data_IF_564024572614
#
_entry.id   IF_564024572614
#
_cell.length_a   1.000
_cell.length_b   1.000
_cell.length_c   1.000
_cell.angle_alpha   90.00
_cell.angle_beta   90.00
_cell.angle_gamma   90.00
#
_symmetry.space_group_name_H-M   'P 1'
#
loop_
_entity.id
_entity.type
_entity.pdbx_description
1 polymer ?
#
# COMPACT_ATOMS: atom_id res chain seq x y z
N UNK A 1 17.30 6.06 13.90
CA UNK A 1 15.86 6.55 15.14
C UNK A 1 16.46 4.89 16.60
N UNK A 2 17.00 5.62 18.09
CA UNK A 2 18.10 4.52 18.86
C UNK A 2 16.34 4.17 19.63
N UNK A 3 16.22 2.39 19.10
CA UNK A 3 15.50 1.82 19.69
C UNK A 3 14.12 1.48 20.53
N UNK A 4 13.34 3.31 20.99
CA UNK A 4 12.87 3.22 21.79
C UNK A 4 10.95 2.97 20.95
N UNK A 5 9.93 2.87 22.41
CA UNK A 5 8.89 2.90 21.53
C UNK A 5 8.64 4.48 21.05
N UNK A 6 7.91 4.59 19.92
CA UNK A 6 7.88 5.72 19.60
C UNK A 6 6.26 6.24 20.15
N UNK A 7 6.14 7.53 20.97
CA UNK A 7 4.63 7.61 21.79
C UNK A 7 3.83 8.55 20.74
N UNK A 8 3.03 8.43 20.70
CA UNK A 8 1.78 9.70 20.23
C UNK A 8 2.54 11.32 20.12
N UNK A 9 2.52 11.36 21.68
CA UNK A 9 3.75 12.20 21.55
C UNK A 9 4.89 13.28 20.38
N UNK A 10 5.61 11.97 20.22
CA UNK A 10 6.86 11.95 19.65
C UNK A 10 6.68 12.14 18.12
N UNK A 11 5.06 11.52 17.88
CA UNK A 11 5.11 11.35 16.43
C UNK A 11 4.77 12.63 15.77
N UNK A 12 4.09 14.00 16.89
CA UNK A 12 3.96 15.35 16.31
C UNK A 12 4.71 15.88 16.42
N UNK A 13 6.35 15.92 17.12
CA UNK A 13 7.57 16.41 17.10
C UNK A 13 8.43 16.56 15.91
N UNK A 14 7.79 16.58 15.10
CA UNK A 14 8.02 16.81 13.35
C UNK A 14 9.52 16.44 13.01
N UNK A 15 10.33 15.44 13.11
CA UNK A 15 11.68 15.60 12.02
C UNK A 15 10.91 14.64 11.68
N UNK A 16 11.83 14.63 10.42
CA UNK A 16 11.65 13.34 9.58
C UNK A 16 12.08 11.78 9.67
N UNK A 17 11.07 11.31 9.72
CA UNK A 17 11.42 9.53 9.69
C UNK A 17 12.47 9.02 9.09
N UNK A 18 12.33 9.53 8.16
CA UNK A 18 13.11 8.83 6.57
C UNK A 18 13.98 9.69 6.46
N UNK A 19 15.03 8.67 5.60
CA UNK A 19 16.69 9.13 4.95
C UNK A 19 16.58 10.04 3.29
N UNK A 20 15.04 8.72 2.98
CA UNK A 20 15.18 9.06 1.29
C UNK A 20 14.02 10.05 1.07
N UNK A 21 15.11 10.39 0.06
CA UNK A 21 13.80 11.63 -0.52
C UNK A 21 12.53 11.18 -0.89
N UNK A 22 11.65 12.03 -0.45
CA UNK A 22 9.93 11.78 -1.27
C UNK A 22 9.61 13.39 -1.50
N UNK A 23 8.37 13.02 -2.45
CA UNK A 23 8.13 14.26 -3.07
C UNK A 23 6.87 15.04 -1.94
N UNK A 24 6.48 14.21 -0.91
CA UNK A 24 5.43 14.37 -0.38
C UNK A 24 6.05 15.10 1.05
N UNK A 25 4.95 16.54 1.07
CA UNK A 25 4.53 17.54 2.09
C UNK A 25 4.02 16.26 3.18
N UNK A 26 4.55 15.86 4.58
CA UNK A 26 3.76 15.33 5.17
C UNK A 26 3.50 16.24 6.22
N UNK A 27 1.78 15.86 6.73
CA UNK A 27 2.04 17.04 8.00
C UNK A 27 1.10 16.68 9.09
N UNK A 28 1.74 15.89 9.92
CA UNK A 28 1.32 15.11 11.25
C UNK A 28 0.35 16.09 11.86
N UNK A 29 -0.73 15.64 12.75
CA UNK A 29 -2.11 16.11 13.05
C UNK A 29 -2.62 15.42 13.97
N UNK A 30 -3.27 16.02 15.17
CA UNK A 30 -3.97 15.38 16.50
C UNK A 30 -5.76 15.45 15.94
N UNK A 31 -5.95 16.57 14.90
CA UNK A 31 -7.14 16.10 14.35
C UNK A 31 -7.42 16.23 12.78
N UNK A 32 -6.91 15.05 12.39
CA UNK A 32 -6.66 15.40 10.49
C UNK A 32 -7.60 15.86 9.59
N UNK A 33 -8.74 15.40 10.43
CA UNK A 33 -9.99 15.77 9.44
C UNK A 33 -9.87 17.59 9.33
N UNK A 34 -9.74 18.51 10.38
CA UNK A 34 -10.12 19.64 10.67
C UNK A 34 -8.94 19.90 9.74
N UNK A 35 -7.51 19.64 10.26
CA UNK A 35 -6.76 20.64 9.29
C UNK A 35 -6.60 20.07 8.00
N UNK A 36 -7.14 18.93 7.53
CA UNK A 36 -6.75 18.69 5.93
C UNK A 36 -8.37 19.97 5.36
N UNK A 37 -9.32 20.25 5.87
CA UNK A 37 -10.41 20.88 5.26
C UNK A 37 -9.64 22.79 5.58
N UNK A 38 -9.35 23.04 6.73
CA UNK A 38 -8.48 24.56 6.87
C UNK A 38 -7.19 24.21 5.57
N UNK A 39 -6.33 23.15 5.33
CA UNK A 39 -5.51 23.59 4.60
C UNK A 39 -5.64 23.68 3.11
N UNK A 40 -7.23 22.82 3.14
CA UNK A 40 -7.38 22.73 1.32
C UNK A 40 -8.31 23.80 1.32
N UNK A 41 -8.88 24.84 1.95
CA UNK A 41 -9.85 26.15 2.45
C UNK A 41 -8.65 27.05 1.70
N UNK A 42 -7.29 27.15 2.35
CA UNK A 42 -6.17 28.03 1.99
C UNK A 42 -5.58 27.60 0.56
N UNK A 43 -5.07 26.04 0.46
CA UNK A 43 -4.63 26.03 -0.66
C UNK A 43 -4.76 25.13 -1.91
N UNK A 44 -6.13 24.79 -1.42
CA UNK A 44 -6.89 23.90 -2.92
C UNK A 44 -8.51 23.97 -2.48
N UNK A 45 -8.94 25.37 -3.07
CA UNK A 45 -10.37 25.85 -2.48
C UNK A 45 -11.44 24.76 -2.93
N UNK A 46 -11.28 24.25 -3.89
CA UNK A 46 -12.40 23.32 -5.07
C UNK A 46 -11.60 21.37 -4.83
N UNK A 47 -11.57 21.53 -4.16
CA UNK A 47 -11.07 19.96 -3.62
C UNK A 47 -12.25 19.13 -4.08
N UNK A 48 -11.81 17.87 -4.84
CA UNK A 48 -12.51 16.91 -4.75
C UNK A 48 -12.64 15.38 -4.03
N UNK A 49 -13.10 15.43 -3.16
CA UNK A 49 -12.69 14.15 -2.52
C UNK A 49 -13.13 12.36 -3.00
N UNK A 50 -12.17 11.42 -2.61
CA UNK A 50 -12.32 10.21 -2.83
C UNK A 50 -12.26 8.97 -1.80
N UNK A 51 -13.10 9.64 -1.14
CA UNK A 51 -13.43 8.79 0.61
C UNK A 51 -14.03 7.52 0.88
N UNK A 52 -13.64 6.47 1.36
CA UNK A 52 -14.06 5.21 1.91
C UNK A 52 -15.52 5.19 2.55
N UNK A 53 -16.58 4.40 1.80
CA UNK A 53 -17.73 4.10 2.12
C UNK A 53 -17.90 3.70 3.76
N UNK A 54 -16.91 2.41 4.33
CA UNK A 54 -16.29 2.01 5.69
C UNK A 54 -16.03 3.55 6.57
N UNK A 55 -16.25 4.90 6.16
CA UNK A 55 -15.76 6.18 7.28
C UNK A 55 -17.29 6.19 7.65
N UNK A 56 -18.21 6.33 7.01
CA UNK A 56 -19.61 7.22 6.65
C UNK A 56 -20.19 6.86 8.25
N UNK A 57 -20.26 5.65 9.33
CA UNK A 57 -20.99 5.86 10.34
C UNK A 57 -19.67 6.84 11.51
N UNK A 58 -17.88 6.97 11.26
CA UNK A 58 -17.40 7.67 12.28
C UNK A 58 -17.89 9.19 11.92
N UNK A 59 -18.18 9.76 13.13
CA UNK A 59 -18.61 11.20 13.12
C UNK A 59 -17.21 12.15 12.65
N UNK A 60 -16.34 11.85 12.87
CA UNK A 60 -15.17 12.58 12.67
C UNK A 60 -15.04 12.98 11.04
N UNK A 61 -15.24 12.08 10.55
CA UNK A 61 -15.59 12.24 8.32
C UNK A 61 -16.97 12.89 8.08
N UNK A 62 -17.84 12.93 8.99
CA UNK A 62 -19.51 13.64 8.90
C UNK A 62 -19.11 14.93 7.85
N UNK A 63 -18.12 16.14 8.37
CA UNK A 63 -17.43 17.41 7.84
C UNK A 63 -17.13 16.99 5.93
N UNK A 64 -17.11 15.87 5.87
CA UNK A 64 -16.43 15.65 4.29
C UNK A 64 -17.67 14.97 3.51
N UNK A 65 -18.35 13.91 4.00
CA UNK A 65 -19.52 13.45 3.87
C UNK A 65 -20.80 14.41 3.40
N UNK A 66 -20.84 15.56 3.78
CA UNK A 66 -21.66 16.48 4.16
C UNK A 66 -21.60 17.37 2.69
N UNK A 67 -19.92 17.12 2.25
CA UNK A 67 -19.80 18.03 0.90
C UNK A 67 -20.55 17.69 -0.53
N UNK A 68 -20.52 18.32 -1.37
CA UNK A 68 -21.21 17.85 -2.82
C UNK A 68 -20.14 17.58 -3.89
N UNK A 69 -18.58 17.79 -3.47
CA UNK A 69 -17.66 17.79 -4.28
C UNK A 69 -17.10 16.32 -4.07
N UNK A 70 -17.85 15.14 -3.66
CA UNK A 70 -17.09 13.58 -3.17
C UNK A 70 -17.97 12.98 -4.18
N UNK A 71 -16.75 11.51 -3.91
CA UNK A 71 -17.32 10.17 -4.69
C UNK A 71 -16.80 9.00 -3.45
N UNK A 72 -18.07 8.38 -3.09
CA UNK A 72 -18.08 7.51 -2.00
C UNK A 72 -17.71 5.93 -2.66
N UNK A 73 -16.58 5.81 -2.45
CA UNK A 73 -15.65 4.67 -2.66
C UNK A 73 -15.69 3.33 -1.78
N UNK A 74 -16.38 2.05 -2.33
CA UNK A 74 -16.43 0.82 -1.60
C UNK A 74 -15.55 -0.14 -1.81
N UNK A 75 -14.58 0.53 -0.44
CA UNK A 75 -13.17 -0.12 -1.12
C UNK A 75 -13.02 -1.58 -0.46
N UNK A 76 -14.29 -2.63 -0.04
CA UNK A 76 -14.01 -4.18 0.20
C UNK A 76 -13.34 -4.78 -0.90
N UNK A 77 -13.11 -4.30 -1.96
CA UNK A 77 -12.03 -4.90 -2.84
C UNK A 77 -10.54 -4.28 -2.74
N UNK A 78 -9.67 -5.46 -2.79
CA UNK A 78 -8.22 -5.61 -2.29
C UNK A 78 -7.85 -4.32 -3.03
N UNK A 79 -8.05 -3.39 -4.36
CA UNK A 79 -7.41 -2.28 -5.03
C UNK A 79 -8.69 -1.75 -6.10
N UNK A 80 -8.44 -0.96 -6.38
CA UNK A 80 -9.40 -0.08 -7.19
C UNK A 80 -9.12 -0.61 -8.47
N UNK A 81 -10.27 -0.84 -9.04
CA UNK A 81 -10.13 -1.27 -10.70
C UNK A 81 -9.97 -0.01 -11.51
N UNK A 82 -9.48 -0.32 -12.89
CA UNK A 82 -9.21 0.75 -14.14
C UNK A 82 -10.33 1.60 -14.57
N UNK A 83 -11.07 0.91 -14.54
CA UNK A 83 -12.50 1.14 -14.76
C UNK A 83 -13.36 1.84 -13.63
N UNK A 84 -13.54 2.05 -12.74
CA UNK A 84 -13.56 2.90 -11.09
C UNK A 84 -12.95 4.32 -11.38
N UNK A 85 -11.75 4.00 -12.20
CA UNK A 85 -11.03 5.04 -12.26
C UNK A 85 -11.33 6.01 -13.78
N UNK A 86 -12.08 5.48 -14.82
CA UNK A 86 -12.15 6.02 -15.79
C UNK A 86 -13.20 6.62 -15.84
N UNK A 87 -14.47 5.78 -14.81
CA UNK A 87 -16.14 5.68 -14.19
C UNK A 87 -15.74 7.55 -13.71
N UNK A 88 -15.04 7.90 -12.57
CA UNK A 88 -14.84 8.70 -11.54
C UNK A 88 -14.09 9.71 -12.63
N UNK A 89 -12.99 9.24 -13.76
CA UNK A 89 -12.50 10.85 -14.29
C UNK A 89 -13.55 11.43 -15.24
N UNK A 90 -14.05 10.48 -15.58
CA UNK A 90 -15.60 10.95 -16.92
C UNK A 90 -16.28 11.96 -16.10
N UNK A 91 -16.53 11.30 -14.69
CA UNK A 91 -17.70 12.56 -14.16
C UNK A 91 -17.11 13.91 -14.40
N UNK A 92 -15.57 13.46 -13.43
CA UNK A 92 -14.70 15.01 -13.31
C UNK A 92 -14.97 15.87 -14.23
N UNK A 93 -14.66 15.09 -15.99
CA UNK A 93 -14.90 15.95 -17.02
C UNK A 93 -16.00 16.37 -17.49
N UNK A 94 -16.98 16.27 -16.81
CA UNK A 94 -18.37 16.71 -17.32
C UNK A 94 -18.38 18.13 -16.81
N UNK A 95 -17.97 18.17 -15.47
CA UNK A 95 -17.70 19.43 -14.55
C UNK A 95 -17.35 20.64 -15.30
N UNK A 96 -18.37 21.56 -14.85
CA UNK A 96 -18.24 23.04 -15.37
C UNK A 96 -16.58 23.45 -14.85
N UNK A 97 -15.80 22.95 -13.73
CA UNK A 97 -14.80 23.54 -13.31
C UNK A 97 -13.99 22.20 -12.99
N UNK A 98 -12.60 21.85 -13.46
CA UNK A 98 -11.79 20.91 -12.45
C UNK A 98 -11.26 21.60 -11.02
N UNK A 99 -11.55 20.06 -10.23
CA UNK A 99 -10.72 20.39 -9.03
C UNK A 99 -9.51 20.58 -9.38
N UNK A 100 -9.32 21.73 -7.56
CA UNK A 100 -7.73 22.19 -8.08
C UNK A 100 -7.20 21.09 -6.81
N UNK A 101 -7.37 19.82 -6.47
CA UNK A 101 -7.27 18.79 -5.87
C UNK A 101 -7.86 17.45 -6.12
N UNK A 102 -7.22 16.58 -5.78
CA UNK A 102 -8.44 14.98 -5.85
C UNK A 102 -8.13 14.69 -4.51
N UNK A 103 -8.65 14.68 -3.56
CA UNK A 103 -8.29 13.96 -1.77
C UNK A 103 -8.94 12.88 -2.07
N UNK A 104 -7.86 11.49 -1.70
CA UNK A 104 -7.83 10.48 -1.00
C UNK A 104 -8.31 10.17 0.49
N UNK A 105 -9.47 9.90 1.01
CA UNK A 105 -9.44 9.66 2.26
C UNK A 105 -10.13 8.62 2.74
N UNK A 106 -9.17 7.51 3.11
CA UNK A 106 -9.03 5.63 3.49
C UNK A 106 -8.56 5.54 3.26
N UNK A 107 -7.84 3.66 3.29
CA UNK A 107 -6.99 3.18 2.78
C UNK A 107 -5.70 2.94 1.68
N UNK A 108 -5.12 2.26 1.69
CA UNK A 108 -4.13 2.32 0.61
C UNK A 108 -4.97 2.45 -1.05
N UNK A 109 -6.09 1.43 -0.83
CA UNK A 109 -7.00 1.86 -2.32
C UNK A 109 -7.42 2.81 -2.39
N UNK A 110 -7.76 3.14 -1.35
CA UNK A 110 -8.77 4.62 -1.88
C UNK A 110 -7.90 5.77 -2.50
N UNK A 111 -6.72 5.79 -1.53
CA UNK A 111 -5.64 6.58 -1.86
C UNK A 111 -4.88 6.66 -3.63
N UNK A 112 -5.17 5.13 -3.54
CA UNK A 112 -4.77 4.37 -5.22
C UNK A 112 -5.33 5.00 -6.23
N UNK A 113 -6.82 5.61 -5.94
CA UNK A 113 -7.86 5.62 -6.80
C UNK A 113 -7.49 7.06 -6.66
N UNK A 114 -7.68 7.47 -6.00
CA UNK A 114 -7.75 9.25 -6.07
C UNK A 114 -6.43 9.50 -6.69
N UNK A 115 -4.83 9.09 -6.74
CA UNK A 115 -3.76 9.17 -7.80
C UNK A 115 -3.91 9.21 -8.82
N UNK A 116 -4.57 8.02 -9.21
CA UNK A 116 -5.10 7.07 -11.04
C UNK A 116 -5.95 8.45 -11.25
N UNK A 117 -7.11 8.71 -10.72
CA UNK A 117 -8.23 9.93 -10.94
C UNK A 117 -7.34 11.17 -11.27
N UNK A 118 -6.46 11.35 -10.99
CA UNK A 118 -5.73 12.95 -11.16
C UNK A 118 -4.94 12.88 -12.16
N UNK A 119 -3.91 11.62 -12.00
CA UNK A 119 -3.53 11.56 -13.38
C UNK A 119 -4.46 11.40 -14.63
N UNK A 120 -5.47 10.78 -15.06
CA UNK A 120 -6.51 10.35 -15.90
C UNK A 120 -6.92 11.77 -16.10
N UNK A 121 -7.19 12.50 -15.37
CA UNK A 121 -7.67 13.67 -15.45
C UNK A 121 -6.80 14.69 -16.82
N UNK A 122 -5.59 14.93 -16.74
CA UNK A 122 -4.52 15.41 -17.34
C UNK A 122 -4.21 14.52 -18.39
N UNK A 123 -5.04 13.15 -18.47
CA UNK A 123 -4.38 12.46 -19.62
C UNK A 123 -5.44 11.67 -20.15
N UNK A 124 -5.81 11.96 -21.55
CA UNK A 124 -6.74 11.18 -22.40
C UNK A 124 -7.17 9.61 -22.89
N UNK A 125 -6.04 8.27 -22.24
CA UNK A 125 -6.31 7.58 -22.49
C UNK A 125 -6.73 6.55 -21.06
N UNK A 126 -7.02 5.06 -21.57
CA UNK A 126 -8.02 4.46 -20.25
C UNK A 126 -7.09 4.32 -19.01
N UNK A 127 -6.98 4.34 -17.82
CA UNK A 127 -6.58 3.81 -16.79
C UNK A 127 -5.79 3.06 -17.12
N UNK A 128 -6.36 1.86 -17.18
CA UNK A 128 -5.15 0.48 -17.75
C UNK A 128 -4.41 0.76 -18.69
N UNK A 129 -3.83 1.73 -19.33
CA UNK A 129 -2.95 1.99 -20.28
C UNK A 129 -1.54 2.71 -19.72
N UNK A 130 -2.17 3.25 -18.88
CA UNK A 130 -1.15 3.67 -17.77
C UNK A 130 0.03 2.38 -17.35
N UNK A 131 -0.81 1.68 -16.47
CA UNK A 131 0.14 0.89 -15.66
C UNK A 131 1.02 0.35 -16.52
N UNK A 132 2.34 0.25 -15.67
CA UNK A 132 3.63 -0.02 -15.78
C UNK A 132 4.84 0.88 -15.51
N UNK A 133 5.71 1.25 -16.01
CA UNK A 133 6.81 2.03 -15.84
C UNK A 133 7.14 2.84 -17.03
N UNK A 134 7.50 3.95 -17.21
CA UNK A 134 8.18 4.64 -18.27
C UNK A 134 7.24 5.38 -19.12
N UNK A 135 5.68 5.33 -18.74
CA UNK A 135 5.05 5.78 -19.75
C UNK A 135 5.32 7.34 -19.67
N UNK A 136 4.80 8.03 -20.59
CA UNK A 136 4.44 9.61 -20.60
C UNK A 136 3.22 9.70 -20.10
N UNK A 137 3.47 11.16 -19.14
CA UNK A 137 2.18 11.56 -18.58
C UNK A 137 2.25 12.95 -17.67
N UNK A 138 1.50 13.86 -18.07
CA UNK A 138 1.33 14.90 -17.60
C UNK A 138 0.76 14.53 -16.12
N UNK A 139 1.37 15.71 -15.41
CA UNK A 139 0.47 15.78 -13.72
C UNK A 139 -0.66 16.33 -14.28
N UNK A 140 -1.89 15.86 -12.95
CA UNK A 140 -3.13 16.20 -12.90
C UNK A 140 -3.63 17.30 -11.51
N UNK A 141 -4.85 17.43 -11.22
CA UNK A 141 -4.78 18.04 -10.00
C UNK A 141 -4.04 17.56 -9.06
N UNK A 142 -3.45 18.47 -7.75
CA UNK A 142 -2.56 18.04 -6.84
C UNK A 142 -3.39 16.64 -6.06
N UNK A 143 -2.44 15.94 -6.02
CA UNK A 143 -3.33 14.92 -5.36
C UNK A 143 -3.28 15.31 -3.67
N UNK A 144 -3.72 14.78 -2.61
CA UNK A 144 -3.84 14.98 -1.12
C UNK A 144 -4.33 13.77 -0.74
N UNK A 145 -3.90 13.40 0.93
CA UNK A 145 -4.18 12.17 0.83
C UNK A 145 -4.37 12.04 2.89
N UNK A 146 -5.60 11.44 3.23
CA UNK A 146 -5.68 11.28 4.52
C UNK A 146 -5.77 9.94 5.11
N UNK A 147 -4.62 9.38 5.20
CA UNK A 147 -4.63 7.35 5.59
C UNK A 147 -5.67 7.07 6.82
N UNK A 148 -6.02 6.73 6.78
CA UNK A 148 -6.73 6.00 7.81
C UNK A 148 -6.83 4.22 8.43
N UNK A 149 -5.55 3.68 7.28
CA UNK A 149 -5.18 2.28 7.69
C UNK A 149 -3.42 2.73 7.16
N UNK A 150 -2.57 2.32 8.75
CA UNK A 150 -1.43 2.75 8.30
C UNK A 150 -0.87 0.95 7.26
N UNK A 151 0.22 0.84 6.51
CA UNK A 151 0.56 -0.16 6.47
C UNK A 151 1.25 0.04 4.84
N UNK A 152 0.64 0.31 4.02
CA UNK A 152 1.27 0.11 2.45
C UNK A 152 2.33 1.22 1.86
N UNK A 153 2.43 2.42 2.85
CA UNK A 153 2.94 3.46 2.43
C UNK A 153 2.70 4.33 1.26
N UNK A 154 0.97 4.28 0.73
CA UNK A 154 0.75 4.36 -0.80
C UNK A 154 0.62 6.13 -0.12
N UNK A 155 0.90 7.03 1.11
CA UNK A 155 0.59 8.24 1.20
C UNK A 155 2.22 9.18 1.03
N UNK A 156 2.84 8.79 0.64
CA UNK A 156 4.13 9.41 0.18
C UNK A 156 4.60 8.38 -1.38
N UNK A 157 3.98 7.43 -1.40
CA UNK A 157 4.85 6.65 -3.08
C UNK A 157 4.56 7.03 -4.15
N UNK A 158 5.65 7.03 -5.01
CA UNK A 158 4.81 7.61 -6.55
C UNK A 158 3.92 6.30 -7.42
N UNK A 159 3.44 5.40 -6.90
CA UNK A 159 2.95 4.51 -6.99
C UNK A 159 1.00 4.26 -6.97
N UNK A 160 0.44 4.20 -7.70
CA UNK A 160 -0.92 3.86 -7.82
C UNK A 160 -1.42 2.32 -8.44
N UNK A 161 -1.70 1.26 -7.70
CA UNK A 161 -1.87 0.12 -8.00
C UNK A 161 -3.17 -0.27 -8.38
N UNK A 162 -3.65 -0.64 -9.35
CA UNK A 162 -4.98 -0.76 -10.04
C UNK A 162 -4.74 -2.02 -10.53
N UNK A 163 -6.38 -2.63 -10.71
CA UNK A 163 -6.66 -3.79 -10.84
C UNK A 163 -6.75 -3.71 -12.57
N UNK A 164 -6.43 -3.67 -13.48
CA UNK A 164 -6.67 -3.68 -14.85
C UNK A 164 -7.55 -4.84 -15.34
N UNK A 165 -7.98 -4.98 -16.67
CA UNK A 165 -8.72 -5.88 -17.14
C UNK A 165 -7.74 -7.16 -17.30
N UNK A 166 -6.83 -7.06 -17.90
CA UNK A 166 -5.97 -8.31 -17.70
C UNK A 166 -5.09 -9.19 -16.39
N UNK A 167 -4.98 -7.42 -15.77
CA UNK A 167 -3.83 -7.27 -14.55
C UNK A 167 -4.06 -6.89 -13.36
N UNK A 168 -3.28 -7.67 -12.43
CA UNK A 168 -3.38 -6.14 -11.03
C UNK A 168 -1.47 -5.26 -11.54
N UNK A 169 -1.61 -4.19 -11.87
CA UNK A 169 0.01 -3.48 -11.91
C UNK A 169 -0.08 -2.22 -11.37
N UNK A 170 1.07 -1.47 -10.75
CA UNK A 170 0.97 0.19 -10.60
C UNK A 170 0.66 1.04 -11.94
N UNK A 171 0.76 2.36 -11.79
CA UNK A 171 1.05 3.13 -12.29
C UNK A 171 2.20 3.76 -11.70
N UNK A 172 3.16 3.63 -12.19
CA UNK A 172 4.57 4.30 -12.00
C UNK A 172 4.90 5.35 -12.47
N UNK A 173 4.95 6.86 -11.42
CA UNK A 173 5.41 7.84 -11.92
C UNK A 173 5.59 8.72 -10.93
N UNK A 174 6.55 9.75 -10.92
CA UNK A 174 6.81 11.03 -9.91
C UNK A 174 5.47 11.70 -10.14
N UNK A 175 4.82 11.98 -10.93
CA UNK A 175 3.58 12.46 -10.94
C UNK A 175 2.18 12.20 -10.49
N UNK A 176 2.18 10.79 -9.62
CA UNK A 176 1.16 9.94 -9.29
C UNK A 176 1.57 10.47 -7.29
N UNK A 177 2.73 10.60 -7.17
CA UNK A 177 2.96 10.99 -6.00
C UNK A 177 2.24 12.16 -5.03
N UNK A 178 1.16 12.01 -3.96
CA UNK A 178 0.77 12.98 -3.38
C UNK A 178 1.62 14.15 -3.16
N UNK A 179 0.85 15.19 -2.97
CA UNK A 179 2.02 16.46 -2.49
C UNK A 179 1.72 16.89 -1.49
N UNK A 180 0.58 16.66 -0.52
CA UNK A 180 0.68 16.53 1.10
C UNK A 180 -0.12 15.24 1.41
N UNK A 181 0.56 14.73 2.91
CA UNK A 181 -0.21 13.96 3.23
C UNK A 181 -0.63 14.24 4.73
N UNK A 182 -1.26 14.63 4.95
CA UNK A 182 -1.86 14.61 6.74
C UNK A 182 -2.01 13.56 7.38
N UNK A 183 -1.39 13.39 8.37
CA UNK A 183 -1.53 11.94 9.14
C UNK A 183 -1.82 12.00 10.55
N UNK A 184 -2.91 11.27 10.53
CA UNK A 184 -3.08 11.33 12.26
C UNK A 184 -3.56 9.94 12.49
N UNK A 185 -2.76 9.59 13.32
CA UNK A 185 -2.70 7.81 13.66
C UNK A 185 -3.86 7.11 14.58
N UNK A 186 -4.64 8.48 14.66
CA UNK A 186 -5.64 8.47 15.32
C UNK A 186 -6.79 7.81 14.59
N UNK A 187 -7.03 8.46 13.59
CA UNK A 187 -7.87 7.83 12.37
C UNK A 187 -7.78 6.18 12.11
N UNK A 188 -6.84 5.77 12.20
CA UNK A 188 -6.36 4.34 11.96
C UNK A 188 -6.43 3.16 13.39
N UNK A 189 -6.83 3.67 14.74
CA UNK A 189 -7.57 3.20 15.38
C UNK A 189 -8.72 2.59 15.20
N UNK A 190 -9.25 2.96 14.49
CA UNK A 190 -11.07 2.16 14.40
C UNK A 190 -10.95 1.74 13.52
N UNK A 191 -9.82 1.50 12.80
CA UNK A 191 -10.17 -0.34 11.41
C UNK A 191 -9.75 -1.19 12.34
N UNK A 192 -10.47 -2.31 11.33
CA UNK A 192 -11.17 -3.60 11.66
C UNK A 192 -9.52 -4.31 12.23
N UNK A 193 -9.05 -5.14 13.50
CA UNK A 193 -8.14 -6.12 13.90
C UNK A 193 -7.63 -6.62 12.47
N UNK A 194 -8.24 -7.65 11.78
CA UNK A 194 -7.61 -8.03 10.38
C UNK A 194 -6.91 -6.76 9.57
N UNK A 195 -7.80 -6.08 9.46
CA UNK A 195 -7.03 -5.10 8.39
C UNK A 195 -6.02 -4.34 9.06
N UNK A 196 -5.83 -4.05 9.92
CA UNK A 196 -4.71 -3.34 10.80
C UNK A 196 -3.57 -4.23 10.83
N UNK A 197 -3.90 -5.77 10.99
CA UNK A 197 -2.65 -7.12 11.03
C UNK A 197 -2.15 -7.20 9.79
N UNK A 198 -3.12 -7.56 8.27
CA UNK A 198 -2.29 -7.65 7.35
C UNK A 198 -1.72 -6.70 7.09
N UNK A 199 -2.31 -5.03 7.18
CA UNK A 199 -1.86 -4.20 6.63
C UNK A 199 -0.41 -3.90 6.96
N UNK A 200 -0.05 -4.09 8.31
CA UNK A 200 1.10 -3.94 9.11
C UNK A 200 2.01 -4.91 8.59
N UNK A 201 1.58 -6.12 8.24
CA UNK A 201 2.15 -7.63 7.93
C UNK A 201 2.73 -7.05 6.57
N UNK A 202 2.18 -6.76 5.82
CA UNK A 202 2.75 -6.16 4.17
C UNK A 202 3.56 -4.91 4.48
N UNK A 203 3.42 -4.21 4.94
CA UNK A 203 4.27 -2.94 5.75
C UNK A 203 5.98 -3.99 6.12
N UNK A 204 5.60 -4.75 6.60
CA UNK A 204 6.34 -5.49 7.51
C UNK A 204 7.57 -6.49 6.42
N UNK A 205 6.89 -7.10 5.36
CA UNK A 205 7.58 -7.51 4.44
C UNK A 205 7.80 -6.72 3.08
N UNK A 206 7.51 -5.23 3.01
CA UNK A 206 7.91 -4.71 2.20
C UNK A 206 9.35 -4.11 3.08
N UNK A 207 9.54 -3.77 4.55
CA UNK A 207 10.78 -3.35 4.94
C UNK A 207 12.02 -4.52 4.65
N UNK A 208 11.28 -5.57 5.13
CA UNK A 208 12.58 -7.01 4.94
C UNK A 208 12.83 -7.17 3.78
N UNK A 209 12.38 -7.38 2.32
CA UNK A 209 12.63 -7.15 1.08
C UNK A 209 13.48 -5.83 0.54
N UNK A 210 13.00 -4.89 1.24
CA UNK A 210 13.78 -3.98 0.54
C UNK A 210 15.46 -3.85 0.81
N UNK A 211 15.65 -4.25 2.41
CA UNK A 211 16.69 -4.23 3.68
C UNK A 211 17.47 -5.42 2.48
N UNK A 212 16.80 -6.17 2.02
CA UNK A 212 18.16 -7.54 1.22
C UNK A 212 17.98 -7.48 -0.03
N UNK A 213 17.21 -6.35 -0.78
CA UNK A 213 17.64 -6.14 -2.08
C UNK A 213 18.92 -5.74 -2.75
N UNK A 214 19.14 -5.93 -3.69
CA UNK A 214 20.73 -5.74 -4.01
C UNK A 214 20.98 -4.49 -4.66
N UNK A 215 19.50 -4.08 -4.53
CA UNK A 215 19.23 -2.96 -6.03
C UNK A 215 18.79 -1.73 -5.35
N UNK A 216 18.72 -2.03 -3.82
CA UNK A 216 18.39 -0.47 -3.12
C UNK A 216 19.19 0.50 -2.90
N UNK A 217 19.07 1.93 -2.67
CA UNK A 217 19.79 2.74 -2.67
C UNK A 217 19.74 2.33 -0.92
N UNK A 218 21.46 3.17 -0.18
CA UNK A 218 22.10 2.98 0.61
C UNK A 218 20.72 3.33 2.17
N UNK A 219 20.23 4.57 1.28
CA UNK A 219 19.11 5.47 2.57
C UNK A 219 17.66 4.62 2.49
N UNK A 220 17.16 4.00 1.28
CA UNK A 220 16.04 2.96 1.26
C UNK A 220 16.45 1.84 1.88
N UNK A 221 17.72 1.42 2.04
CA UNK A 221 18.12 0.20 2.99
C UNK A 221 17.65 0.64 4.69
N UNK A 222 18.41 1.88 5.01
CA UNK A 222 18.57 2.14 6.58
C UNK A 222 17.05 2.37 6.74
N UNK A 223 16.34 3.15 5.90
CA UNK A 223 14.81 3.38 6.24
C UNK A 223 13.91 2.21 6.39
N UNK A 224 14.30 1.20 5.74
CA UNK A 224 13.84 -0.32 5.66
C UNK A 224 13.89 -1.06 6.68
N UNK A 225 15.19 -0.72 7.70
CA UNK A 225 15.94 -1.66 9.04
C UNK A 225 15.16 -0.64 9.77
N UNK A 226 15.10 0.48 9.96
CA UNK A 226 14.48 1.01 10.94
C UNK A 226 12.65 0.70 11.01
N UNK A 227 12.02 0.75 10.09
CA UNK A 227 10.52 0.67 9.90
C UNK A 227 10.34 -0.89 9.68
N UNK A 228 11.27 -1.89 9.90
CA UNK A 228 11.27 -3.35 10.06
C UNK A 228 11.03 -3.22 11.73
N UNK A 229 12.12 -2.83 12.09
CA UNK A 229 12.08 -3.18 13.60
C UNK A 229 10.72 -2.57 14.25
N UNK A 230 10.37 -1.60 13.72
CA UNK A 230 9.36 -0.75 13.71
C UNK A 230 7.94 -1.41 14.00
N UNK A 231 7.64 -1.93 12.61
CA UNK A 231 6.62 -3.20 12.37
C UNK A 231 6.56 -4.07 13.18
N UNK A 232 7.46 -4.85 13.69
CA UNK A 232 8.16 -6.15 14.03
C UNK A 232 7.77 -5.92 15.61
N UNK A 233 8.21 -4.71 16.08
CA UNK A 233 7.34 -4.25 17.85
C UNK A 233 6.34 -3.95 17.99
N UNK A 234 5.49 -3.51 16.27
CA UNK A 234 4.70 -3.33 16.31
C UNK A 234 3.09 -4.70 16.64
N UNK A 235 3.71 -5.69 15.63
CA UNK A 235 3.16 -7.26 15.42
C UNK A 235 3.29 -8.14 16.41
N UNK A 236 4.98 -7.88 17.42
CA UNK A 236 4.43 -8.50 18.35
C UNK A 236 3.73 -8.56 19.70
N UNK A 237 2.79 -7.46 19.36
CA UNK A 237 2.01 -7.19 20.47
C UNK A 237 0.34 -7.39 20.22
N UNK A 238 -0.36 -7.94 20.54
CA UNK A 238 -1.62 -7.55 20.41
C UNK A 238 -2.62 -6.69 19.93
N UNK A 239 -3.00 -6.52 18.88
CA UNK A 239 -3.10 -6.25 18.00
C UNK A 239 -5.29 -5.62 18.35
N UNK A 240 -5.84 -6.49 19.34
CA UNK A 240 -6.98 -6.57 19.80
C UNK A 240 -6.88 -5.08 20.93
N UNK A 241 -6.14 -4.76 21.12
CA UNK A 241 -6.24 -3.48 21.93
C UNK A 241 -5.02 -3.01 21.02
N UNK A 242 -5.35 -1.99 20.26
CA UNK A 242 -4.93 -1.06 19.84
C UNK A 242 -4.93 0.16 20.08
N UNK A 243 -3.72 0.81 20.35
CA UNK A 243 -3.78 2.25 21.47
C UNK A 243 -3.22 2.89 20.59
N UNK A 244 -2.94 4.55 20.56
CA UNK A 244 -2.52 5.36 20.27
C UNK A 244 -1.35 5.15 19.92
N UNK A 245 -0.13 4.37 20.84
CA UNK A 245 1.37 4.49 20.62
C UNK A 245 1.43 3.25 19.48
N UNK A 246 0.43 2.45 19.50
CA UNK A 246 0.84 1.46 18.47
C UNK A 246 0.16 1.97 17.34
N UNK A 247 -0.45 2.64 17.20
CA UNK A 247 -1.34 3.59 15.87
C UNK A 247 -0.05 3.94 15.23
N UNK A 248 0.73 5.43 15.99
CA UNK A 248 1.39 6.11 15.69
C UNK A 248 2.95 5.55 15.40
N UNK A 249 3.07 4.64 15.83
CA UNK A 249 4.24 3.18 15.58
C UNK A 249 3.94 2.80 13.83
N UNK A 250 2.87 2.40 13.99
CA UNK A 250 2.84 1.69 12.58
C UNK A 250 2.58 2.74 11.53
N UNK A 251 1.81 4.02 11.45
CA UNK A 251 1.70 5.51 10.69
C UNK A 251 3.46 5.80 10.36
N UNK A 252 4.75 5.77 11.16
CA UNK A 252 5.96 6.22 11.02
C UNK A 252 6.08 4.94 10.46
N UNK A 253 6.30 3.19 10.45
CA UNK A 253 6.40 2.42 9.82
C UNK A 253 5.82 2.34 8.38
N UNK A 254 4.62 2.70 8.12
CA UNK A 254 4.32 2.85 6.91
C UNK A 254 4.81 3.99 6.15
N UNK A 255 5.23 5.12 6.30
CA UNK A 255 6.03 6.28 6.05
C UNK A 255 7.49 5.86 5.67
N UNK A 256 8.12 4.82 6.21
CA UNK A 256 9.08 4.76 6.46
C UNK A 256 9.04 3.28 5.26
N UNK A 257 8.12 2.52 5.14
CA UNK A 257 7.87 1.72 3.96
C UNK A 257 7.41 2.28 2.67
N UNK A 258 6.73 3.45 2.23
CA UNK A 258 6.57 4.27 1.11
C UNK A 258 7.45 4.73 0.91
N UNK A 259 8.47 5.43 1.79
CA UNK A 259 9.73 6.54 1.55
C UNK A 259 10.74 5.70 0.98
N UNK A 260 11.19 4.50 1.51
CA UNK A 260 12.08 3.03 1.03
C UNK A 260 11.86 2.88 -0.31
N UNK A 261 10.67 2.77 -0.80
CA UNK A 261 9.99 2.48 -1.56
C UNK A 261 10.43 2.92 -2.89
N UNK A 262 11.17 3.66 -2.76
CA UNK A 262 11.13 4.90 -3.96
C UNK A 262 12.37 4.70 -4.69
N UNK A 263 13.65 4.34 -3.69
CA UNK A 263 14.86 4.01 -3.37
C UNK A 263 15.44 2.67 -3.62
N UNK A 264 14.09 1.44 -3.22
CA UNK A 264 14.44 0.20 -3.12
C UNK A 264 12.95 -0.66 -3.62
N UNK A 265 13.56 -1.61 -3.89
CA UNK A 265 12.41 -2.76 -4.33
C UNK A 265 12.42 -3.90 -3.35
N UNK A 266 10.72 -4.02 -3.58
CA UNK A 266 10.76 -5.77 -2.53
C UNK A 266 10.77 -6.89 -3.69
N UNK A 267 10.59 -8.06 -3.43
CA UNK A 267 11.33 -9.20 -3.77
C UNK A 267 10.56 -10.24 -4.10
N UNK A 268 10.83 -11.56 -3.86
CA UNK A 268 10.31 -12.71 -4.12
C UNK A 268 8.61 -12.99 -3.56
N UNK A 269 8.49 -12.43 -2.23
CA UNK A 269 7.55 -12.43 -1.76
C UNK A 269 6.16 -12.06 -2.38
N UNK A 270 6.82 -10.60 -2.78
CA UNK A 270 5.92 -9.66 -3.71
C UNK A 270 5.55 -10.50 -5.28
N UNK A 271 6.54 -10.84 -5.78
CA UNK A 271 6.30 -11.63 -7.11
C UNK A 271 5.88 -12.88 -7.11
N UNK A 272 5.41 -13.43 -6.09
CA UNK A 272 4.85 -14.82 -6.01
C UNK A 272 3.37 -14.27 -5.62
N UNK A 273 3.56 -13.31 -4.38
CA UNK A 273 1.53 -12.76 -4.09
C UNK A 273 0.97 -12.01 -5.65
N UNK A 274 1.51 -11.24 -6.52
CA UNK A 274 1.19 -10.77 -7.65
C UNK A 274 0.36 -11.91 -8.36
N UNK A 275 0.79 -13.04 -8.43
CA UNK A 275 0.46 -14.78 -9.10
C UNK A 275 -1.25 -14.85 -8.23
N UNK A 276 -0.81 -14.91 -7.38
CA UNK A 276 -1.84 -15.44 -5.90
C UNK A 276 -3.03 -13.81 -6.23
N UNK A 277 -2.89 -12.41 -6.20
CA UNK A 277 -3.84 -11.84 -5.95
C UNK A 277 -4.49 -11.51 -7.68
N UNK A 278 -4.06 -11.87 -8.68
CA UNK A 278 -4.90 -12.01 -10.21
C UNK A 278 -5.32 -13.23 -9.85
N UNK A 279 -5.20 -14.36 -9.55
CA UNK A 279 -6.23 -15.72 -9.47
C UNK A 279 -7.46 -15.04 -8.64
N UNK A 280 -7.19 -14.72 -7.76
CA UNK A 280 -8.31 -14.25 -7.20
C UNK A 280 -8.81 -12.87 -6.78
N UNK A 281 -10.03 -12.26 -7.26
CA UNK A 281 -10.12 -10.50 -7.12
C UNK A 281 -10.41 -10.06 -5.62
N UNK A 282 -10.80 -11.70 -4.45
CA UNK A 282 -11.42 -11.22 -3.34
C UNK A 282 -9.84 -11.57 -2.34
N UNK A 283 -9.48 -11.82 -2.70
CA UNK A 283 -8.03 -11.92 -1.97
C UNK A 283 -7.53 -10.81 -1.50
N UNK A 284 -7.61 -10.30 -0.52
CA UNK A 284 -6.05 -9.27 -0.58
C UNK A 284 -4.93 -9.07 -0.25
N UNK A 285 -4.34 -8.33 -0.90
CA UNK A 285 -2.56 -8.11 -1.24
C UNK A 285 -1.94 -8.60 -0.07
N UNK A 286 -2.35 -7.93 0.75
CA UNK A 286 -1.69 -8.39 2.62
C UNK A 286 -1.77 -9.33 2.86
N UNK A 287 -3.18 -10.20 2.58
CA UNK A 287 -2.83 -11.46 3.07
C UNK A 287 -2.33 -12.40 1.98
N UNK A 288 -2.03 -12.27 0.41
CA UNK A 288 -1.54 -12.72 -0.58
C UNK A 288 -0.13 -12.84 -0.55
N UNK A 289 0.73 -11.36 -0.12
CA UNK A 289 1.88 -11.39 0.87
C UNK A 289 2.20 -12.20 1.97
N UNK A 290 1.09 -12.36 2.89
CA UNK A 290 1.45 -12.82 3.97
C UNK A 290 1.56 -15.00 3.88
N UNK A 291 0.50 -15.29 2.74
CA UNK A 291 0.74 -16.28 2.11
C UNK A 291 1.52 -16.83 1.59
N UNK A 292 1.79 -16.09 0.91
CA UNK A 292 3.53 -16.08 -0.32
C UNK A 292 4.49 -16.43 0.83
N UNK A 293 4.74 -15.50 2.02
CA UNK A 293 6.11 -15.81 2.97
C UNK A 293 6.23 -16.69 3.72
N UNK A 294 4.39 -17.77 3.95
CA UNK A 294 4.47 -18.84 4.45
C UNK A 294 5.38 -19.94 3.41
N UNK A 295 4.72 -19.33 2.39
CA UNK A 295 5.61 -20.46 1.01
C UNK A 295 7.04 -20.17 0.72
N UNK A 296 7.82 -18.84 1.04
CA UNK A 296 8.71 -18.48 0.50
C UNK A 296 10.08 -18.38 1.75
N UNK A 297 9.50 -18.98 2.85
CA UNK A 297 10.52 -18.50 3.96
C UNK A 297 12.07 -19.43 4.31
N UNK A 298 12.26 -20.53 3.11
CA UNK A 298 13.17 -20.98 3.12
C UNK A 298 13.86 -20.33 1.94
N UNK A 299 13.75 -19.76 0.94
CA UNK A 299 14.13 -18.62 0.10
C UNK A 299 14.66 -17.33 1.16
N UNK A 300 14.45 -16.92 2.05
CA UNK A 300 15.22 -15.76 2.68
C UNK A 300 15.73 -15.84 4.04
N UNK A 301 16.12 -17.75 4.12
CA UNK A 301 16.01 -17.92 5.28
C UNK A 301 16.97 -17.14 6.47
N UNK A 302 16.22 -16.34 6.79
CA UNK A 302 16.39 -15.30 7.52
C UNK A 302 15.05 -14.57 9.12
N UNK A 303 14.47 -16.16 9.25
CA UNK A 303 13.17 -16.07 10.15
C UNK A 303 12.26 -15.40 10.21
N UNK A 304 11.74 -14.88 8.51
CA UNK A 304 10.48 -14.51 8.16
C UNK A 304 9.26 -15.27 8.05
N UNK A 305 9.44 -16.24 7.99
CA UNK A 305 8.61 -17.76 8.22
C UNK A 305 8.50 -17.47 9.88
N UNK A 306 9.58 -17.82 10.35
CA UNK A 306 9.13 -17.65 12.02
C UNK A 306 8.54 -16.30 12.21
N UNK A 307 8.69 -15.40 12.19
CA UNK A 307 8.32 -13.83 12.48
C UNK A 307 6.86 -14.05 11.90
N UNK A 308 6.21 -14.77 10.88
CA UNK A 308 5.07 -14.55 10.23
C UNK A 308 4.26 -15.50 11.41
N UNK A 309 4.18 -16.68 11.81
CA UNK A 309 4.04 -17.37 12.30
C UNK A 309 3.60 -17.08 13.75
N UNK A 310 4.53 -16.48 14.59
CA UNK A 310 4.56 -15.86 15.76
C UNK A 310 3.67 -14.75 15.80
N UNK A 311 4.04 -14.04 14.97
CA UNK A 311 2.60 -12.77 14.68
C UNK A 311 1.37 -13.27 14.64
N UNK A 312 1.22 -13.98 14.13
CA UNK A 312 -0.55 -14.71 13.57
C UNK A 312 -0.95 -15.06 15.21
N UNK A 313 0.16 -16.40 15.89
CA UNK A 313 0.19 -16.64 16.91
C UNK A 313 -0.46 -15.53 18.42
N UNK A 314 0.42 -14.82 18.24
CA UNK A 314 0.14 -13.27 18.99
C UNK A 314 -1.21 -13.12 18.84
N UNK A 315 -1.64 -12.98 17.61
CA UNK A 315 -2.91 -11.93 17.51
C UNK A 315 -4.41 -13.05 17.22
N UNK A 316 -4.10 -14.45 17.46
CA UNK A 316 -4.85 -15.23 17.37
C UNK A 316 -5.88 -15.18 15.78
N UNK A 317 -4.46 -15.09 15.06
CA UNK A 317 -4.97 -14.91 13.92
C UNK A 317 -4.64 -16.38 12.99
N UNK A 318 -5.56 -17.12 12.12
CA UNK A 318 -5.71 -18.26 11.74
C UNK A 318 -4.39 -18.27 10.55
N UNK A 319 -3.87 -19.12 10.01
CA UNK A 319 -3.19 -18.69 8.65
C UNK A 319 -3.67 -19.05 7.68
N UNK A 320 -3.44 -17.98 6.63
CA UNK A 320 -4.25 -17.98 5.59
C UNK A 320 -3.88 -18.78 4.93
N UNK A 321 -5.09 -19.52 3.88
CA UNK A 321 -5.05 -20.01 2.94
C UNK A 321 -5.13 -19.75 1.95
N UNK A 322 -4.61 -20.15 0.35
CA UNK A 322 -5.39 -19.86 -0.77
C UNK A 322 -6.22 -20.25 -1.07
N UNK A 323 -6.88 -21.80 -0.77
CA UNK A 323 -8.23 -22.47 -1.01
C UNK A 323 -9.13 -21.69 -0.32
N UNK A 324 -8.80 -20.79 0.69
CA UNK A 324 -10.14 -20.21 1.73
C UNK A 324 -10.65 -18.83 0.19
N UNK A 325 -9.58 -18.64 -0.81
CA UNK A 325 -9.57 -17.46 -1.77
C UNK A 325 -10.06 -18.19 -2.95
N UNK A 326 -10.38 -19.41 -2.68
CA UNK A 326 -10.67 -20.20 -4.12
C UNK A 326 -9.82 -20.03 -5.14
N UNK A 327 -8.57 -20.54 -4.37
CA UNK A 327 -7.54 -20.68 -5.83
C UNK A 327 -7.11 -22.09 -5.38
N UNK A 328 -6.65 -22.98 -6.02
CA UNK A 328 -6.52 -24.02 -6.72
C UNK A 328 -5.40 -24.62 -7.71
N UNK A 329 -5.11 -25.85 -7.75
CA UNK A 329 -4.32 -26.05 -8.46
C UNK A 329 -4.54 -25.69 -10.59
N UNK A 330 -5.70 -25.60 -10.99
CA UNK A 330 -5.85 -25.36 -12.04
C UNK A 330 -5.43 -23.52 -12.55
N UNK A 331 -5.43 -22.88 -11.35
CA UNK A 331 -5.00 -21.92 -11.33
C UNK A 331 -3.28 -21.18 -11.35
N UNK A 332 -2.09 -22.61 -11.13
CA UNK A 332 -0.91 -22.82 -11.24
C UNK A 332 0.01 -22.22 -11.98
N UNK A 333 -0.21 -22.51 -13.66
CA UNK A 333 -0.30 -22.05 -14.58
C UNK A 333 -0.28 -20.60 -14.99
N UNK A 334 -1.42 -20.01 -14.55
CA UNK A 334 -1.44 -19.06 -14.98
C UNK A 334 -0.86 -17.56 -13.54
N UNK A 335 -0.59 -18.35 -12.40
CA UNK A 335 0.16 -17.47 -11.32
C UNK A 335 1.63 -17.60 -11.47
N UNK A 336 2.18 -18.76 -12.48
CA UNK A 336 3.39 -19.07 -12.81
C UNK A 336 3.97 -17.65 -13.69
N UNK A 337 3.02 -17.81 -14.89
CA UNK A 337 3.02 -16.66 -15.91
C UNK A 337 2.97 -15.07 -15.30
N UNK A 338 2.57 -14.40 -13.85
CA UNK A 338 1.80 -13.48 -13.71
C UNK A 338 3.56 -12.98 -13.05
N UNK A 339 3.82 -14.57 -11.85
CA UNK A 339 4.88 -14.18 -11.06
C UNK A 339 5.82 -14.02 -11.87
N UNK A 340 6.37 -14.68 -13.01
CA UNK A 340 7.67 -14.83 -13.69
C UNK A 340 7.95 -13.39 -14.49
N UNK A 341 7.09 -12.65 -15.13
CA UNK A 341 6.71 -11.57 -15.69
C UNK A 341 6.91 -10.41 -14.30
N UNK A 342 6.77 -10.79 -12.94
CA UNK A 342 7.98 -9.74 -12.39
C UNK A 342 9.24 -9.39 -11.87
N UNK A 343 9.91 -9.18 -13.60
CA UNK A 343 11.23 -9.39 -13.75
C UNK A 343 11.76 -8.32 -12.64
N UNK A 344 11.57 -7.17 -12.58
CA UNK A 344 11.93 -6.10 -11.65
C UNK A 344 12.19 -6.91 -9.88
N UNK A 345 11.13 -7.44 -9.62
CA UNK A 345 11.46 -7.93 -8.25
C UNK A 345 12.28 -9.56 -8.35
N UNK A 346 12.55 -10.49 -9.15
CA UNK A 346 13.23 -11.33 -9.03
C UNK A 346 14.55 -10.83 -9.11
N UNK A 347 14.74 -9.70 -9.87
CA UNK A 347 15.82 -9.14 -10.16
C UNK A 347 16.52 -8.42 -8.52
N UNK A 348 15.96 -7.86 -8.26
CA UNK A 348 16.04 -7.26 -6.85
C UNK A 348 16.37 -7.85 -5.85
N UNK A 349 15.92 -9.38 -5.55
CA UNK A 349 16.75 -10.32 -4.93
C UNK A 349 17.78 -10.41 -5.11
N UNK A 350 17.52 -11.40 -6.62
CA UNK A 350 18.86 -12.22 -6.84
C UNK A 350 19.73 -11.97 -7.61
N UNK A 351 19.50 -10.48 -8.17
CA UNK A 351 20.39 -9.44 -9.16
C UNK A 351 20.01 -9.82 -10.36
N UNK A 352 21.27 -9.34 -11.26
CA UNK A 352 21.03 -9.35 -12.64
C UNK A 352 21.00 -11.13 -13.43
N UNK A 353 21.72 -11.88 -12.67
CA UNK A 353 21.62 -13.24 -12.65
C UNK A 353 20.78 -13.97 -12.32
N UNK A 354 19.20 -13.63 -12.20
CA UNK A 354 17.94 -13.90 -11.61
C UNK A 354 17.51 -15.48 -12.13
N UNK A 355 17.54 -14.86 -13.02
CA UNK A 355 17.26 -16.92 -14.69
C UNK A 355 17.79 -17.54 -14.62
N UNK A 356 18.95 -17.46 -13.64
CA UNK A 356 19.74 -18.73 -13.48
C UNK A 356 19.08 -19.60 -12.50
N UNK A 357 18.05 -18.99 -11.41
CA UNK A 357 17.98 -19.17 -10.45
C UNK A 357 16.16 -19.87 -10.65
N UNK A 358 15.81 -18.54 -11.30
CA UNK A 358 14.12 -18.61 -11.41
C UNK A 358 13.42 -18.74 -12.65
N UNK A 359 13.12 -20.16 -13.13
CA UNK A 359 12.12 -20.97 -14.14
C UNK A 359 10.86 -20.92 -13.63
N UNK A 360 10.24 -21.07 -14.82
CA UNK A 360 8.49 -21.65 -14.59
C UNK A 360 8.41 -23.03 -13.39
N UNK A 361 9.44 -23.87 -13.59
CA UNK A 361 9.47 -24.62 -12.68
C UNK A 361 9.70 -24.40 -10.96
N UNK A 362 10.65 -23.81 -10.69
CA UNK A 362 11.30 -22.98 -9.18
C UNK A 362 9.39 -22.16 -8.84
N UNK A 363 9.03 -21.65 -9.80
CA UNK A 363 7.60 -20.44 -9.46
C UNK A 363 6.10 -21.56 -8.92
N UNK A 364 6.30 -22.40 -9.97
CA UNK A 364 5.25 -23.42 -10.36
C UNK A 364 5.37 -24.43 -9.02
N UNK A 365 6.81 -25.07 -8.35
CA UNK A 365 7.01 -25.69 -7.31
C UNK A 365 6.56 -25.15 -6.26
N UNK A 366 6.79 -23.43 -5.40
CA UNK A 366 6.27 -22.86 -4.67
C UNK A 366 4.50 -23.06 -4.57
N UNK A 367 4.25 -22.40 -5.94
CA UNK A 367 2.94 -22.24 -6.11
C UNK A 367 1.87 -24.05 -5.40
N UNK A 368 2.46 -24.68 -5.56
CA UNK A 368 2.12 -26.17 -5.33
C UNK A 368 2.09 -26.09 -4.19
N UNK A 369 2.91 -26.07 -3.53
CA UNK A 369 2.88 -25.72 -1.96
C UNK A 369 2.08 -24.79 -1.10
N UNK A 370 2.17 -23.73 -1.93
CA UNK A 370 0.75 -23.05 -1.21
C UNK A 370 -0.67 -23.81 -1.37
N UNK A 371 -1.25 -24.25 -2.73
CA UNK A 371 -2.22 -24.87 -2.87
C UNK A 371 -2.14 -26.45 -2.14
N UNK A 372 -1.59 -26.78 -1.74
CA UNK A 372 -1.31 -28.42 -0.96
C UNK A 372 -2.14 -28.36 0.26
N UNK A 373 -1.80 -26.57 0.58
CA UNK A 373 -2.57 -26.31 2.41
C UNK A 373 -3.87 -26.09 2.32
#
# INVERSE_FOLDING_TARGET
>A
MHGGTISYEDFNDARPWWRTRIFTEIITSRDGVGDLLALLSERAPRPFFIIDEILKPQSAFAPIFARSGKYVYDASHSEPRARDVDSVTALLRNEREMPDAIVGVGGGATMDLAKAVSICLANPRPAAEYQGYGMDMERGPDIWVLPTLAGTGAEVTPIAVLRGPEKKLGINDDNVAPKVAVIDPALSAGARKFNRFFSMMDCYFHHREITRSKTSAPDAALDSRDGADIARRVLSRDLSEFDIDKAAESAVASVLGGSSSIGGRVGVNHAISYGLSNASPHLPHSVAVTISMLACGDIYSDGGFDDTVKFLEINGIARPTAREYGIFESHIPGMTKTALGMEKLWHSHFGENWRDTVDEKFISDIYKSIVSI
#
